data_IF_716351014784
#
_entry.id   IF_716351014784
#
_cell.length_a   1.000
_cell.length_b   1.000
_cell.length_c   1.000
_cell.angle_alpha   90.00
_cell.angle_beta   90.00
_cell.angle_gamma   90.00
#
_symmetry.space_group_name_H-M   'P 1'
#
loop_
_entity.id
_entity.type
_entity.pdbx_description
1 polymer ?
#
# COMPACT_ATOMS: atom_id res chain seq x y z
N UNK A 1 14.03 -0.16 -13.39
CA UNK A 1 14.81 -0.83 -12.44
C UNK A 1 15.95 -1.64 -13.13
N UNK A 2 15.87 -2.83 -13.89
CA UNK A 2 16.54 -3.54 -14.36
C UNK A 2 17.20 -2.71 -15.83
N UNK A 3 16.45 -2.16 -16.35
CA UNK A 3 16.74 -1.30 -17.58
C UNK A 3 17.51 -0.20 -17.07
N UNK A 4 17.50 0.53 -15.85
CA UNK A 4 18.08 1.39 -15.39
C UNK A 4 19.12 1.16 -14.38
N UNK A 5 19.37 -0.26 -14.30
CA UNK A 5 20.62 -0.28 -12.83
C UNK A 5 20.16 -0.07 -11.81
N UNK A 6 18.79 -0.28 -10.72
CA UNK A 6 18.77 0.54 -9.57
C UNK A 6 18.94 -0.61 -9.43
N UNK A 7 20.23 -0.39 -7.62
CA UNK A 7 19.97 -1.61 -6.89
C UNK A 7 18.93 -1.07 -5.26
N UNK A 8 17.67 -1.46 -5.78
CA UNK A 8 16.48 -1.27 -4.77
C UNK A 8 16.39 -2.76 -3.57
N UNK A 9 17.48 -3.94 -3.77
CA UNK A 9 17.30 -5.04 -3.44
C UNK A 9 15.70 -5.69 -3.67
N UNK A 10 15.86 -5.59 -4.63
CA UNK A 10 14.40 -6.23 -5.61
C UNK A 10 14.38 -7.65 -5.67
N UNK A 11 13.39 -8.47 -4.88
CA UNK A 11 13.61 -9.42 -4.48
C UNK A 11 12.31 -10.35 -5.51
N UNK A 12 12.66 -10.92 -6.76
CA UNK A 12 11.42 -11.35 -7.10
C UNK A 12 11.32 -12.84 -6.26
N UNK A 13 9.93 -13.60 -5.67
CA UNK A 13 9.16 -14.22 -5.13
C UNK A 13 7.99 -14.99 -5.04
N UNK A 14 7.94 -16.18 -4.32
CA UNK A 14 6.43 -16.40 -4.22
C UNK A 14 6.09 -15.46 -3.26
N UNK A 15 4.68 -14.95 -2.94
CA UNK A 15 3.86 -14.59 -1.97
C UNK A 15 2.38 -15.68 -1.23
N UNK A 16 2.69 -16.10 -0.45
CA UNK A 16 1.75 -16.94 0.25
C UNK A 16 0.73 -16.23 1.11
N UNK A 17 -0.64 -15.86 0.61
CA UNK A 17 -1.76 -16.13 1.64
C UNK A 17 -1.94 -17.17 1.91
N UNK A 18 -1.87 -16.81 4.00
CA UNK A 18 -2.15 -18.21 4.89
C UNK A 18 -3.09 -17.82 5.11
N UNK A 19 -4.01 -18.46 5.02
CA UNK A 19 -5.59 -18.81 6.34
C UNK A 19 -5.68 -19.83 7.33
N UNK A 20 -6.50 -19.18 8.39
CA UNK A 20 -6.57 -19.55 9.51
C UNK A 20 -8.13 -19.65 9.99
N UNK A 21 -8.91 -19.23 9.20
CA UNK A 21 -10.10 -19.55 8.86
C UNK A 21 -10.54 -19.93 7.92
N UNK A 22 -11.45 -20.97 7.87
CA UNK A 22 -11.77 -22.33 7.05
C UNK A 22 -13.12 -21.13 5.78
N UNK A 23 -13.97 -20.73 6.82
CA UNK A 23 -14.59 -20.31 5.82
C UNK A 23 -14.19 -19.15 4.76
N UNK A 24 -13.26 -18.18 5.42
CA UNK A 24 -12.44 -17.44 4.32
C UNK A 24 -11.69 -17.90 2.99
N UNK A 25 -10.67 -19.20 3.81
CA UNK A 25 -10.41 -19.84 3.08
C UNK A 25 -11.09 -20.13 1.75
N UNK A 26 -12.41 -20.92 1.98
CA UNK A 26 -13.10 -21.23 0.50
C UNK A 26 -13.62 -20.14 -0.13
N UNK A 27 -13.71 -19.31 0.65
CA UNK A 27 -14.17 -17.83 -0.74
C UNK A 27 -13.11 -17.63 -0.93
N UNK A 28 -12.13 -17.61 -0.97
CA UNK A 28 -10.86 -17.22 -1.34
C UNK A 28 -10.69 -18.20 -2.56
N UNK A 29 -10.88 -19.23 -2.41
CA UNK A 29 -10.82 -20.44 -3.49
C UNK A 29 -12.27 -20.30 -4.55
N UNK A 30 -13.21 -20.31 -3.86
CA UNK A 30 -14.28 -19.60 -5.00
C UNK A 30 -13.93 -18.24 -5.71
N UNK A 31 -13.63 -16.87 -5.11
CA UNK A 31 -12.50 -16.23 -5.68
C UNK A 31 -11.95 -16.50 -7.04
N UNK A 32 -10.85 -17.62 -6.63
CA UNK A 32 -9.71 -17.93 -7.72
C UNK A 32 -10.82 -18.63 -8.81
N UNK A 33 -12.03 -19.43 -8.44
CA UNK A 33 -12.58 -20.13 -9.60
C UNK A 33 -13.29 -18.85 -10.49
N UNK A 34 -13.96 -18.17 -10.25
CA UNK A 34 -14.65 -16.73 -10.40
C UNK A 34 -13.12 -16.18 -11.54
N UNK A 35 -12.10 -15.78 -10.80
CA UNK A 35 -11.48 -15.43 -11.77
C UNK A 35 -10.75 -16.45 -12.76
N UNK A 36 -10.83 -17.81 -12.81
CA UNK A 36 -10.48 -18.89 -13.86
C UNK A 36 -11.39 -18.34 -14.96
N UNK A 37 -12.66 -18.33 -14.85
CA UNK A 37 -13.69 -18.15 -16.08
C UNK A 37 -13.38 -16.59 -16.42
N UNK A 38 -13.07 -15.54 -15.61
CA UNK A 38 -13.18 -14.00 -16.52
C UNK A 38 -11.66 -13.74 -16.74
N UNK A 39 -10.80 -14.03 -16.07
CA UNK A 39 -9.40 -13.54 -16.40
C UNK A 39 -8.37 -15.10 -16.17
N UNK A 40 -8.46 -16.13 -16.55
CA UNK A 40 -7.67 -17.25 -16.87
C UNK A 40 -6.14 -17.29 -16.79
N UNK A 41 -5.87 -16.05 -17.54
CA UNK A 41 -4.51 -15.88 -17.64
C UNK A 41 -3.70 -14.94 -16.31
N UNK A 42 -4.74 -14.81 -15.77
CA UNK A 42 -4.50 -14.52 -13.91
C UNK A 42 -4.72 -15.24 -12.79
N UNK A 43 -5.56 -15.92 -13.30
CA UNK A 43 -5.96 -17.41 -12.37
C UNK A 43 -4.87 -18.32 -12.47
N UNK A 44 -4.25 -18.55 -13.39
CA UNK A 44 -3.07 -19.76 -13.75
C UNK A 44 -1.78 -19.70 -12.79
N UNK A 45 -1.50 -18.20 -12.24
CA UNK A 45 -0.70 -17.76 -11.65
C UNK A 45 -0.83 -18.23 -10.01
N UNK A 46 -2.12 -18.75 -9.71
CA UNK A 46 -2.01 -18.96 -7.98
C UNK A 46 -2.10 -20.62 -8.49
N UNK A 47 -1.42 -20.82 -7.31
CA UNK A 47 -1.84 -22.38 -6.71
C UNK A 47 -2.22 -22.25 -5.28
N UNK A 48 -3.00 -23.66 -5.07
CA UNK A 48 -4.01 -23.47 -4.11
C UNK A 48 -3.07 -24.48 -3.02
N UNK A 49 -3.07 -24.33 -1.71
CA UNK A 49 -2.39 -25.58 -1.12
C UNK A 49 -3.74 -25.82 -0.29
N UNK A 50 -3.67 -27.20 0.45
CA UNK A 50 -4.34 -27.54 1.88
C UNK A 50 -3.92 -28.96 2.34
N UNK A 51 -3.21 -29.19 1.91
CA UNK A 51 -2.44 -30.65 2.44
C UNK A 51 -1.65 -29.59 4.02
N UNK A 52 -2.01 -30.14 5.08
CA UNK A 52 -0.93 -30.11 6.19
C UNK A 52 0.13 -30.46 6.44
N UNK A 53 0.48 -31.40 5.94
CA UNK A 53 1.90 -31.55 6.08
C UNK A 53 2.67 -30.61 5.13
N UNK A 54 2.26 -30.31 3.57
CA UNK A 54 3.40 -29.17 2.96
C UNK A 54 2.45 -27.48 3.59
N UNK A 55 1.75 -27.62 4.71
CA UNK A 55 1.23 -25.78 5.51
C UNK A 55 2.50 -25.93 6.55
N UNK A 56 2.68 -27.39 6.84
CA UNK A 56 3.77 -27.08 8.59
C UNK A 56 5.04 -27.32 8.31
N UNK A 57 5.74 -28.26 6.97
CA UNK A 57 6.86 -28.95 6.81
C UNK A 57 7.56 -28.16 5.59
N UNK A 58 6.74 -27.10 4.53
CA UNK A 58 6.91 -26.78 3.50
C UNK A 58 7.03 -25.18 3.88
N UNK A 59 5.77 -24.57 3.82
CA UNK A 59 5.17 -23.34 4.22
C UNK A 59 5.44 -22.41 5.25
N UNK A 60 5.98 -23.86 6.60
CA UNK A 60 6.18 -23.37 7.99
C UNK A 60 5.18 -22.89 8.50
N UNK A 61 3.66 -22.76 8.36
CA UNK A 61 2.41 -22.28 8.87
C UNK A 61 2.32 -23.06 9.78
N UNK A 62 1.70 -22.84 10.89
CA UNK A 62 1.46 -23.53 12.45
C UNK A 62 0.13 -24.47 12.05
N UNK A 63 0.09 -25.58 12.90
CA UNK A 63 -1.30 -26.41 12.29
C UNK A 63 -2.51 -25.55 12.55
N UNK A 64 -2.56 -24.46 12.52
CA UNK A 64 -3.52 -23.49 12.77
C UNK A 64 -4.70 -23.15 11.48
N UNK A 65 -3.39 -23.44 10.25
CA UNK A 65 -3.63 -23.05 8.91
C UNK A 65 -4.16 -23.82 8.39
N UNK A 66 -5.44 -23.65 7.69
CA UNK A 66 -6.07 -24.34 7.00
C UNK A 66 -6.45 -24.43 5.35
N UNK A 67 -5.09 -23.59 4.92
CA UNK A 67 -4.84 -23.59 3.92
C UNK A 67 -4.13 -22.35 2.85
N UNK A 68 -3.30 -22.16 1.87
CA UNK A 68 -2.69 -20.76 1.71
C UNK A 68 -3.07 -20.99 -0.36
N UNK A 69 -2.87 -20.17 -0.38
CA UNK A 69 -2.42 -19.73 -2.14
C UNK A 69 -1.60 -19.18 -2.65
N UNK A 70 -0.87 -19.58 -3.08
CA UNK A 70 0.49 -18.82 -3.61
C UNK A 70 -0.13 -17.94 -4.89
N UNK A 71 0.74 -16.83 -4.88
CA UNK A 71 0.97 -15.96 -6.35
C UNK A 71 2.51 -15.54 -6.78
N UNK A 72 2.74 -14.79 -7.93
CA UNK A 72 4.10 -14.31 -8.12
C UNK A 72 3.84 -13.16 -7.21
N UNK A 73 5.09 -12.73 -6.39
CA UNK A 73 5.26 -11.94 -6.01
C UNK A 73 6.86 -10.63 -5.71
N UNK A 74 6.91 -9.98 -5.86
CA UNK A 74 8.31 -9.12 -5.37
C UNK A 74 8.45 -8.63 -3.83
N UNK A 75 9.68 -8.38 -3.34
CA UNK A 75 9.66 -7.49 -2.81
C UNK A 75 11.06 -6.45 -3.10
N UNK A 76 10.85 -4.92 -2.55
CA UNK A 76 12.21 -4.09 -2.44
C UNK A 76 12.47 -3.14 -1.54
N UNK A 77 13.43 -2.50 -1.59
CA UNK A 77 13.30 -1.58 -0.49
C UNK A 77 13.04 0.04 -0.90
N UNK A 78 11.88 0.29 -0.57
CA UNK A 78 11.20 1.47 -0.81
C UNK A 78 11.83 3.26 -1.51
N UNK A 79 13.09 3.19 -0.17
CA UNK A 79 14.06 4.00 0.07
C UNK A 79 15.13 3.94 -1.01
N UNK A 80 15.14 3.01 -1.19
CA UNK A 80 16.72 2.62 -2.36
C UNK A 80 15.62 2.53 -3.55
N UNK A 81 14.59 2.25 -3.73
CA UNK A 81 13.71 2.76 -5.14
C UNK A 81 13.57 4.02 -5.58
N UNK A 82 12.94 4.47 -4.17
CA UNK A 82 12.67 6.18 -4.73
C UNK A 82 13.94 6.74 -5.05
N UNK A 83 15.26 7.02 -4.38
CA UNK A 83 16.76 7.78 -4.34
C UNK A 83 16.90 7.31 -5.52
N UNK A 84 16.84 6.02 -6.36
CA UNK A 84 17.72 5.18 -7.41
C UNK A 84 16.78 6.38 -8.50
N UNK A 85 15.16 6.11 -8.55
CA UNK A 85 14.68 6.89 -9.44
C UNK A 85 14.79 8.54 -9.53
N UNK A 86 14.93 8.98 -7.99
CA UNK A 86 14.92 10.74 -8.06
C UNK A 86 16.64 11.24 -8.26
N UNK A 87 17.36 10.57 -7.76
CA UNK A 87 18.64 10.98 -7.56
C UNK A 87 19.42 10.96 -9.34
N UNK A 88 18.95 10.91 -9.89
CA UNK A 88 20.07 10.97 -11.15
C UNK A 88 19.19 12.56 -11.80
N UNK A 89 17.89 12.35 -11.75
CA UNK A 89 17.00 13.64 -12.11
C UNK A 89 17.44 15.17 -11.58
N UNK A 90 17.50 14.90 -10.29
CA UNK A 90 18.10 16.05 -9.43
C UNK A 90 19.70 16.37 -10.04
N UNK A 91 20.08 15.13 -9.86
CA UNK A 91 22.32 15.39 -10.12
C UNK A 91 22.23 16.37 -11.62
N UNK A 92 21.08 15.71 -12.69
CA UNK A 92 20.90 16.35 -14.10
C UNK A 92 20.20 17.76 -14.10
N UNK A 93 19.78 18.33 -12.89
CA UNK A 93 18.66 19.46 -13.17
C UNK A 93 18.12 18.88 -13.28
N UNK A 94 16.94 17.94 -13.97
CA UNK A 94 15.72 17.86 -14.43
C UNK A 94 14.50 18.39 -13.40
N UNK A 95 14.61 18.06 -12.23
CA UNK A 95 13.63 18.08 -11.56
C UNK A 95 14.80 19.37 -10.25
N UNK A 96 13.56 20.08 -9.76
CA UNK A 96 13.97 20.93 -8.17
C UNK A 96 13.22 20.19 -7.21
N UNK A 97 14.03 19.87 -6.13
CA UNK A 97 13.34 19.02 -4.77
C UNK A 97 13.83 20.05 -3.83
N UNK A 98 12.69 20.60 -3.37
CA UNK A 98 12.73 21.80 -2.35
C UNK A 98 12.14 20.82 -0.84
N UNK A 99 13.25 20.35 0.09
CA UNK A 99 13.08 20.34 1.16
C UNK A 99 12.80 21.34 2.32
N UNK A 100 11.76 20.69 3.51
CA UNK A 100 11.82 21.63 4.57
C UNK A 100 11.05 22.76 3.79
N UNK A 101 9.88 22.91 2.96
CA UNK A 101 9.28 23.56 2.11
C UNK A 101 7.45 23.53 2.41
N UNK A 102 7.23 23.08 3.14
CA UNK A 102 5.62 23.02 3.66
C UNK A 102 4.58 23.87 2.74
N UNK A 103 3.88 23.72 2.01
CA UNK A 103 2.96 24.37 1.08
C UNK A 103 1.59 24.31 2.38
N UNK A 104 1.38 25.54 2.45
CA UNK A 104 0.26 26.10 3.53
C UNK A 104 -0.76 26.62 2.91
N UNK A 105 -0.75 26.86 2.13
CA UNK A 105 -2.22 27.16 0.68
C UNK A 105 -1.59 27.08 -0.56
N UNK A 106 -3.13 26.77 -1.51
CA UNK A 106 -3.14 26.75 -2.49
C UNK A 106 -4.16 28.02 -3.15
N UNK A 107 -4.01 29.10 -3.94
CA UNK A 107 -5.12 30.09 -4.51
C UNK A 107 -4.90 29.81 -6.06
N UNK A 108 -6.19 29.40 -6.25
CA UNK A 108 -6.47 28.92 -7.86
C UNK A 108 -7.73 29.28 -8.04
N UNK A 109 -7.85 30.06 -9.16
CA UNK A 109 -8.81 31.03 -10.12
C UNK A 109 -8.59 30.79 -11.15
N UNK A 110 -10.04 30.35 -11.98
CA UNK A 110 -9.94 29.70 -13.42
C UNK A 110 -9.53 30.73 -14.11
N UNK A 111 -9.68 31.85 -13.97
CA UNK A 111 -9.66 33.40 -14.86
C UNK A 111 -8.15 33.09 -14.82
N UNK A 112 -7.08 32.95 -14.32
CA UNK A 112 -5.78 32.69 -13.53
C UNK A 112 -4.79 31.88 -14.79
N UNK A 113 -3.64 32.44 -15.46
CA UNK A 113 -3.15 31.07 -16.22
C UNK A 113 -2.31 29.74 -15.17
N UNK A 114 -2.22 30.28 -14.02
CA UNK A 114 -1.31 29.33 -13.06
C UNK A 114 -1.91 30.02 -11.42
N UNK A 115 -1.95 28.66 -10.96
CA UNK A 115 -2.39 28.60 -9.14
C UNK A 115 -1.06 29.48 -8.59
N UNK A 116 -1.37 29.59 -7.90
CA UNK A 116 -0.86 30.21 -6.31
C UNK A 116 -0.12 29.41 -5.43
N UNK A 117 0.93 29.14 -5.03
CA UNK A 117 1.23 27.85 -4.16
C UNK A 117 2.11 28.31 -3.01
N UNK A 118 1.37 28.57 -2.18
CA UNK A 118 2.16 29.58 -0.86
C UNK A 118 2.59 28.81 -0.08
N UNK A 119 4.03 28.48 0.19
CA UNK A 119 4.83 27.72 1.23
C UNK A 119 5.61 28.59 2.01
N UNK A 120 6.70 27.88 3.03
CA UNK A 120 6.82 28.64 4.44
C UNK A 120 8.23 29.73 3.82
N UNK A 121 8.62 29.22 2.23
CA UNK A 121 9.58 29.68 1.75
C UNK A 121 9.84 30.67 1.51
N UNK A 122 8.03 31.01 0.71
CA UNK A 122 7.53 32.25 -0.40
C UNK A 122 6.81 31.75 -1.60
N UNK A 123 6.39 32.13 -2.14
CA UNK A 123 5.24 31.69 -3.65
C UNK A 123 5.83 31.00 -4.80
N UNK A 124 4.79 30.06 -5.20
CA UNK A 124 5.49 29.12 -6.77
C UNK A 124 4.32 29.42 -7.58
N UNK A 125 4.33 30.26 -8.52
CA UNK A 125 3.35 29.41 -9.73
C UNK A 125 3.69 28.81 -10.54
N UNK A 126 2.42 27.92 -10.47
CA UNK A 126 2.82 26.92 -11.08
C UNK A 126 1.22 26.47 -12.46
N UNK A 127 1.42 26.01 -13.64
CA UNK A 127 0.11 25.99 -14.25
C UNK A 127 -0.64 24.83 -13.85
N UNK A 128 -0.01 23.52 -13.60
CA UNK A 128 -0.40 22.44 -12.86
C UNK A 128 0.11 22.36 -11.50
N UNK A 129 -0.83 21.86 -10.46
CA UNK A 129 0.00 21.36 -9.26
C UNK A 129 -0.43 19.71 -8.85
N UNK A 130 -0.03 19.05 -8.59
CA UNK A 130 -0.05 17.69 -8.19
C UNK A 130 0.07 16.98 -6.65
N UNK A 131 -1.50 16.89 -6.25
CA UNK A 131 -1.43 16.64 -5.11
C UNK A 131 -0.71 15.05 -4.59
N UNK A 132 0.43 14.82 -4.15
CA UNK A 132 0.81 13.51 -3.86
C UNK A 132 1.34 13.19 -3.04
N UNK A 133 0.19 13.71 -1.29
CA UNK A 133 0.61 13.94 -0.04
C UNK A 133 -0.30 12.75 0.69
N UNK A 134 -0.97 11.64 -0.45
CA UNK A 134 -1.48 10.27 0.58
C UNK A 134 -2.19 10.44 1.55
N UNK A 135 -2.02 10.51 3.03
CA UNK A 135 -3.00 10.39 4.23
C UNK A 135 -3.13 11.55 4.80
N UNK A 136 -2.26 12.46 4.12
CA UNK A 136 -3.02 14.14 4.13
C UNK A 136 -3.18 15.21 3.16
N UNK A 137 -3.56 14.71 2.33
CA UNK A 137 -4.66 15.05 0.98
C UNK A 137 -5.00 16.25 1.67
N UNK A 138 -6.70 15.63 2.92
CA UNK A 138 -7.27 16.30 3.42
C UNK A 138 -6.79 17.52 3.84
N UNK A 139 -5.32 18.15 4.43
CA UNK A 139 -5.12 19.02 4.70
C UNK A 139 -4.84 20.28 3.85
N UNK A 140 -5.03 20.15 2.40
CA UNK A 140 -5.05 21.26 1.36
C UNK A 140 -6.30 20.68 0.37
N UNK A 141 -6.98 19.97 0.27
CA UNK A 141 -7.80 19.37 -0.24
C UNK A 141 -8.84 18.78 0.66
N UNK A 142 -9.49 20.00 1.58
CA UNK A 142 -10.77 19.76 2.46
C UNK A 142 -11.99 18.95 1.79
N UNK A 143 -12.04 19.45 0.72
CA UNK A 143 -13.00 18.23 -0.16
C UNK A 143 -13.02 16.97 -0.24
N UNK A 144 -11.66 16.26 0.62
CA UNK A 144 -11.38 15.32 0.14
C UNK A 144 -11.38 14.82 1.86
N UNK A 145 -11.47 14.90 2.65
CA UNK A 145 -11.16 14.83 4.16
C UNK A 145 -11.99 14.09 4.70
N UNK A 146 -13.80 13.89 4.57
CA UNK A 146 -14.67 13.00 4.37
C UNK A 146 -14.30 11.56 4.10
N UNK A 147 -13.52 11.77 3.04
CA UNK A 147 -13.24 10.34 1.95
C UNK A 147 -11.64 9.57 2.19
N UNK A 148 -11.05 10.23 3.14
CA UNK A 148 -9.72 10.00 3.11
C UNK A 148 -9.14 9.76 4.36
N UNK A 149 -9.06 8.93 5.45
CA UNK A 149 -8.64 8.79 7.08
C UNK A 149 -7.40 8.93 7.11
N UNK A 150 -6.18 9.14 7.75
CA UNK A 150 -5.05 8.84 8.07
C UNK A 150 -5.55 7.88 8.97
N UNK A 151 -4.87 6.88 8.55
CA UNK A 151 -4.68 5.66 9.90
C UNK A 151 -2.92 5.40 10.09
N UNK A 152 -2.33 5.05 11.89
CA UNK A 152 -1.28 4.29 12.06
C UNK A 152 -1.23 3.47 11.96
N UNK A 153 0.05 2.60 11.25
CA UNK A 153 0.60 1.15 10.88
C UNK A 153 1.81 1.26 11.87
N UNK A 154 1.92 -0.14 12.20
CA UNK A 154 2.86 -0.55 13.27
C UNK A 154 3.39 -1.42 12.43
N UNK A 155 4.56 -1.30 12.48
CA UNK A 155 5.40 -2.71 11.94
C UNK A 155 6.85 -2.58 13.12
N UNK A 156 7.57 -4.46 12.72
CA UNK A 156 8.10 -4.88 13.50
C UNK A 156 9.40 -5.26 12.35
N UNK A 157 11.10 -4.91 13.01
CA UNK A 157 11.80 -6.07 12.29
C UNK A 157 12.64 -6.92 13.42
N UNK A 158 12.21 -7.90 13.23
CA UNK A 158 13.28 -8.86 13.45
C UNK A 158 14.82 -9.38 13.09
N UNK A 159 15.79 -9.53 14.21
CA UNK A 159 17.14 -9.07 14.01
C UNK A 159 17.03 -11.06 13.62
N UNK A 160 18.22 -10.83 12.82
CA UNK A 160 18.78 -12.76 12.12
C UNK A 160 18.98 -13.32 13.46
N UNK A 161 19.44 -14.66 13.22
CA UNK A 161 20.14 -15.47 14.78
C UNK A 161 21.24 -15.77 13.81
N UNK A 162 22.05 -16.73 14.90
CA UNK A 162 23.48 -17.11 14.49
C UNK A 162 23.33 -17.63 12.85
N UNK A 163 24.23 -17.97 12.17
CA UNK A 163 24.03 -18.29 10.53
C UNK A 163 23.06 -17.11 9.84
N UNK A 164 22.94 -16.26 9.98
CA UNK A 164 22.36 -15.26 9.24
C UNK A 164 20.84 -15.83 8.89
N UNK A 165 19.91 -16.78 9.81
CA UNK A 165 18.61 -17.24 9.32
C UNK A 165 17.51 -16.65 10.36
N UNK A 166 16.28 -16.19 9.89
CA UNK A 166 15.21 -15.87 10.49
C UNK A 166 14.95 -16.68 11.64
N UNK A 167 14.70 -15.43 12.81
CA UNK A 167 14.52 -16.13 14.16
C UNK A 167 12.44 -16.98 13.98
N UNK A 168 12.29 -16.52 13.32
CA UNK A 168 10.70 -17.10 12.82
C UNK A 168 10.59 -18.41 12.06
N UNK A 169 11.52 -19.06 11.74
CA UNK A 169 12.17 -20.31 11.22
C UNK A 169 11.32 -20.28 9.88
N UNK A 170 11.49 -19.11 9.00
CA UNK A 170 11.19 -19.43 7.91
C UNK A 170 12.25 -19.05 7.10
N UNK A 171 12.36 -19.89 5.70
CA UNK A 171 13.43 -19.35 4.13
C UNK A 171 13.26 -18.13 3.84
N UNK A 172 13.75 -17.63 2.72
CA UNK A 172 13.53 -16.31 2.52
C UNK A 172 13.18 -16.49 1.01
N UNK A 173 12.58 -17.53 0.55
CA UNK A 173 11.94 -18.30 -1.01
C UNK A 173 10.30 -17.84 -1.36
N UNK A 174 9.75 -17.38 0.01
CA UNK A 174 8.83 -16.40 0.21
C UNK A 174 8.63 -15.15 0.94
N UNK A 175 7.35 -14.26 0.63
CA UNK A 175 6.81 -13.31 1.97
C UNK A 175 5.14 -14.40 2.07
N UNK A 176 4.96 -13.93 3.52
CA UNK A 176 3.85 -14.13 3.79
C UNK A 176 2.53 -13.00 3.92
N UNK A 177 1.17 -13.24 3.09
CA UNK A 177 0.28 -12.88 3.87
C UNK A 177 -0.67 -13.42 4.97
N UNK A 178 -0.40 -13.24 6.33
CA UNK A 178 -1.62 -13.98 7.21
C UNK A 178 -2.63 -13.56 7.07
N UNK A 179 -3.80 -14.30 6.90
CA UNK A 179 -5.01 -14.18 6.86
C UNK A 179 -5.54 -14.64 7.71
N UNK A 180 -5.84 -13.68 8.95
CA UNK A 180 -6.77 -14.25 10.31
C UNK A 180 -8.32 -13.90 9.91
N UNK A 181 -8.78 -13.26 9.04
CA UNK A 181 -10.19 -12.92 8.51
C UNK A 181 -10.39 -12.34 7.52
N UNK A 182 -11.70 -11.44 7.07
CA UNK A 182 -11.96 -10.81 5.94
C UNK A 182 -11.17 -9.18 6.22
N UNK A 183 -10.60 -9.35 5.39
CA UNK A 183 -10.14 -7.47 5.53
C UNK A 183 -8.76 -7.88 6.61
N UNK A 184 -8.66 -9.02 7.72
CA UNK A 184 -7.60 -8.64 8.79
C UNK A 184 -6.22 -9.30 8.14
N UNK A 185 -5.51 -8.59 8.25
CA UNK A 185 -3.92 -9.67 7.72
C UNK A 185 -2.51 -8.63 7.90
N UNK A 186 -1.78 -9.55 8.26
CA UNK A 186 -0.07 -9.11 8.18
C UNK A 186 0.33 -9.44 6.99
N UNK A 187 1.33 -8.95 6.69
CA UNK A 187 2.20 -8.80 5.80
C UNK A 187 3.94 -9.32 6.55
N UNK A 188 4.31 -10.46 5.85
CA UNK A 188 5.62 -10.64 6.44
C UNK A 188 6.48 -10.75 5.30
N UNK A 189 7.27 -10.04 5.36
CA UNK A 189 8.64 -10.03 4.54
C UNK A 189 9.92 -10.42 5.10
N UNK A 190 10.11 -11.79 4.94
CA UNK A 190 11.87 -12.61 4.88
C UNK A 190 12.69 -11.85 4.06
N UNK A 191 13.65 -11.74 4.28
CA UNK A 191 14.94 -10.67 3.65
C UNK A 191 15.98 -12.04 3.73
N UNK A 192 16.92 -11.78 2.95
CA UNK A 192 18.01 -12.88 2.08
C UNK A 192 18.77 -13.06 3.69
N UNK A 193 19.44 -11.72 4.64
CA UNK A 193 20.12 -11.76 5.18
C UNK A 193 19.44 -12.35 6.59
N UNK A 194 18.29 -12.94 6.65
CA UNK A 194 17.25 -13.43 7.77
C UNK A 194 16.73 -12.52 8.73
N UNK A 195 16.74 -11.40 8.51
CA UNK A 195 15.74 -10.27 8.83
C UNK A 195 14.53 -10.67 8.39
N UNK A 196 13.97 -10.37 9.57
CA UNK A 196 12.16 -10.56 8.87
C UNK A 196 11.46 -9.17 9.16
N UNK A 197 10.56 -8.82 8.18
CA UNK A 197 9.86 -7.20 8.57
C UNK A 197 8.24 -7.77 8.75
N UNK A 198 7.78 -7.44 9.81
CA UNK A 198 6.20 -8.04 10.15
C UNK A 198 5.45 -6.92 10.27
N UNK A 199 4.29 -6.39 9.26
CA UNK A 199 3.48 -5.25 9.45
C UNK A 199 2.67 -5.60 8.85
N UNK A 200 1.20 -4.71 8.97
CA UNK A 200 0.92 -3.65 9.73
C UNK A 200 0.20 -4.04 10.88
N UNK A 201 -0.05 -5.09 11.50
CA UNK A 201 -1.12 -4.61 12.44
C UNK A 201 -2.83 -4.61 11.64
N UNK A 202 -2.93 -5.13 11.78
CA UNK A 202 -4.41 -4.78 10.80
C UNK A 202 -5.64 -4.60 12.05
N UNK A 203 -4.97 -5.20 13.28
CA UNK A 203 -5.94 -5.34 14.31
C UNK A 203 -5.15 -3.77 15.25
N UNK A 204 -6.27 -2.97 16.06
CA UNK A 204 -5.91 -2.41 17.07
C UNK A 204 -5.73 -1.17 16.56
N UNK A 205 -6.48 -0.55 15.11
CA UNK A 205 -6.09 0.58 14.18
C UNK A 205 -6.07 1.66 14.96
N UNK A 206 -5.82 2.84 14.70
CA UNK A 206 -6.47 4.26 15.04
C UNK A 206 -6.33 5.21 14.30
N UNK A 207 -7.22 5.98 13.75
CA UNK A 207 -7.38 7.12 12.95
C UNK A 207 -6.32 8.15 13.41
N UNK A 208 -5.18 8.19 12.78
CA UNK A 208 -4.64 9.38 13.21
C UNK A 208 -3.42 9.65 12.53
N UNK A 209 -3.29 10.89 12.41
CA UNK A 209 -1.85 11.36 11.42
C UNK A 209 -0.17 11.78 12.00
N UNK A 210 -0.53 10.90 13.09
CA UNK A 210 1.04 11.37 14.10
C UNK A 210 1.33 9.46 14.24
N UNK A 211 3.15 9.79 13.59
CA UNK A 211 3.57 8.27 13.35
C UNK A 211 4.89 8.51 14.33
N UNK A 212 4.86 9.86 15.40
CA UNK A 212 5.82 9.22 16.15
C UNK A 212 6.35 8.69 16.93
N UNK A 213 4.90 7.99 17.51
CA UNK A 213 4.92 7.01 19.00
C UNK A 213 4.29 5.78 17.93
N UNK A 214 4.75 4.52 18.84
CA UNK A 214 3.66 3.03 18.03
C UNK A 214 2.56 2.87 19.08
N UNK A 215 1.67 2.09 18.63
CA UNK A 215 0.21 1.63 19.32
C UNK A 215 0.34 0.28 20.07
N UNK A 216 0.09 0.46 21.26
CA UNK A 216 0.51 -0.80 22.24
C UNK A 216 -0.27 -2.21 22.13
N UNK A 217 -1.38 -2.07 21.40
CA UNK A 217 -1.99 -3.83 20.85
C UNK A 217 -1.24 -4.41 19.65
N UNK A 218 -1.71 -3.34 18.53
CA UNK A 218 -1.01 -3.76 16.99
C UNK A 218 0.95 -3.97 17.95
N UNK A 219 1.58 -3.61 18.85
CA UNK A 219 2.87 -3.89 18.91
C UNK A 219 3.01 -5.52 19.78
N UNK A 220 1.80 -5.40 20.69
CA UNK A 220 1.90 -6.67 21.54
C UNK A 220 1.76 -8.15 20.44
N UNK A 221 0.50 -7.53 19.74
CA UNK A 221 0.03 -8.78 18.41
C UNK A 221 1.07 -8.88 17.35
N UNK A 222 2.27 -8.23 17.32
CA UNK A 222 3.21 -8.32 16.15
C UNK A 222 4.52 -9.24 16.90
N UNK A 223 4.95 -8.86 17.74
CA UNK A 223 5.62 -9.44 18.71
C UNK A 223 5.35 -10.86 19.07
N UNK A 224 4.20 -11.32 19.83
CA UNK A 224 3.38 -12.54 20.26
C UNK A 224 2.77 -13.48 19.07
N UNK A 225 2.52 -12.43 17.85
CA UNK A 225 2.28 -14.23 16.66
C UNK A 225 2.80 -15.58 16.27
N UNK A 226 3.92 -15.01 16.22
CA UNK A 226 4.70 -15.95 15.48
C UNK A 226 4.13 -17.54 16.06
N UNK A 227 4.28 -17.50 17.29
CA UNK A 227 3.81 -18.85 17.77
C UNK A 227 2.61 -19.81 17.33
N UNK A 228 1.41 -18.67 17.46
CA UNK A 228 0.06 -18.46 16.52
C UNK A 228 -0.35 -19.02 15.28
N UNK A 229 1.05 -18.72 14.56
CA UNK A 229 0.89 -18.20 13.26
C UNK A 229 1.67 -18.74 12.29
N UNK A 230 3.15 -19.83 12.83
CA UNK A 230 4.09 -19.91 12.07
C UNK A 230 4.67 -21.56 13.00
N UNK A 231 4.97 -22.59 12.41
CA UNK A 231 5.52 -23.85 12.93
C UNK A 231 6.02 -24.00 13.48
N UNK A 232 7.78 -23.45 13.55
CA UNK A 232 8.81 -23.62 13.97
C UNK A 232 9.74 -21.96 14.37
N UNK A 233 8.69 -21.15 14.68
CA UNK A 233 9.44 -19.72 15.21
C UNK A 233 10.21 -20.39 16.84
N UNK A 234 11.59 -19.83 16.91
CA UNK A 234 12.74 -19.80 17.80
C UNK A 234 11.75 -19.32 19.12
N UNK A 235 11.75 -20.23 20.28
CA UNK A 235 11.46 -20.24 21.65
C UNK A 235 11.19 -18.67 22.40
N UNK A 236 12.41 -17.99 22.00
CA UNK A 236 12.60 -16.56 22.41
C UNK A 236 12.42 -15.82 21.16
N UNK A 237 11.80 -15.44 20.30
CA UNK A 237 11.86 -15.20 19.24
C UNK A 237 10.76 -13.27 19.32
N UNK A 238 10.10 -13.37 20.49
CA UNK A 238 10.02 -11.81 20.35
C UNK A 238 10.62 -10.86 21.14
N UNK A 239 12.45 -11.71 21.85
CA UNK A 239 13.22 -11.05 22.06
C UNK A 239 14.35 -10.38 20.87
N UNK A 240 14.14 -10.78 19.54
CA UNK A 240 14.42 -10.65 18.38
C UNK A 240 13.93 -9.48 17.72
N UNK A 241 13.49 -8.83 18.52
CA UNK A 241 12.73 -7.43 17.34
C UNK A 241 13.98 -6.23 17.78
N UNK A 242 14.02 -6.15 16.86
CA UNK A 242 15.58 -4.86 16.49
C UNK A 242 15.06 -3.98 16.41
N UNK A 243 13.86 -3.49 15.21
CA UNK A 243 13.26 -1.94 15.49
C UNK A 243 12.01 -2.21 15.60
N UNK A 244 11.89 -1.34 15.38
CA UNK A 244 9.72 -0.95 15.77
C UNK A 244 9.07 0.42 15.05
N UNK A 245 8.48 0.48 14.04
CA UNK A 245 8.35 1.78 13.63
C UNK A 245 6.95 2.32 14.04
N UNK A 246 6.19 3.06 13.34
CA UNK A 246 5.02 3.79 13.08
C UNK A 246 5.30 4.49 11.47
N UNK A 247 3.98 4.28 10.90
CA UNK A 247 4.02 5.08 9.46
C UNK A 247 2.53 5.56 9.12
N UNK A 248 2.00 6.64 8.75
CA UNK A 248 0.97 6.70 8.20
C UNK A 248 0.27 6.78 7.32
N UNK A 249 -0.74 5.80 7.04
CA UNK A 249 -1.19 5.33 5.80
C UNK A 249 -2.93 5.91 5.43
N UNK A 250 -3.10 5.95 4.15
CA UNK A 250 -4.65 6.74 3.69
C UNK A 250 -5.67 5.38 3.51
N UNK A 251 -6.29 5.41 4.61
CA UNK A 251 -7.72 4.59 3.85
C UNK A 251 -8.78 5.67 3.40
N UNK A 252 -8.87 5.01 2.37
CA UNK A 252 -10.06 5.78 1.05
C UNK A 252 -11.10 5.33 1.85
N UNK A 253 -12.44 5.79 1.82
CA UNK A 253 -13.84 5.43 1.93
C UNK A 253 -14.08 3.86 1.33
N UNK A 254 -13.86 4.19 0.32
CA UNK A 254 -14.21 2.72 -1.19
C UNK A 254 -13.06 1.82 -1.47
N UNK A 255 -11.60 1.95 -0.63
CA UNK A 255 -10.62 1.23 -0.87
C UNK A 255 -9.67 1.46 -1.82
N UNK A 256 -10.67 2.81 -2.96
CA UNK A 256 -9.94 2.84 -4.67
C UNK A 256 -8.41 4.49 -4.23
N UNK A 257 -7.68 4.36 -4.77
CA UNK A 257 -6.84 5.32 -4.94
C UNK A 257 -7.52 6.60 -4.97
N UNK A 258 -7.15 8.19 -5.26
CA UNK A 258 -7.80 9.08 -5.78
C UNK A 258 -6.19 9.37 -7.00
N UNK A 259 -7.07 10.00 -8.36
CA UNK A 259 -6.12 9.82 -9.11
C UNK A 259 -6.89 11.24 -10.36
N UNK A 260 -5.97 12.01 -11.04
CA UNK A 260 -6.95 12.87 -11.62
C UNK A 260 -6.98 14.29 -11.56
N UNK A 261 -7.38 14.97 -12.41
CA UNK A 261 -8.03 16.56 -12.57
C UNK A 261 -9.10 16.23 -11.22
N UNK A 262 -8.80 17.25 -10.51
CA UNK A 262 -9.81 17.55 -9.30
C UNK A 262 -11.13 18.38 -10.01
N UNK A 263 -12.26 17.99 -9.22
CA UNK A 263 -13.54 18.40 -9.93
C UNK A 263 -14.22 19.76 -9.45
N UNK A 264 -13.59 19.67 -8.15
CA UNK A 264 -14.00 20.88 -7.31
C UNK A 264 -14.06 22.33 -7.83
N UNK A 265 -14.86 23.59 -7.68
CA UNK A 265 -14.58 24.82 -7.72
C UNK A 265 -13.80 25.25 -7.54
N UNK A 266 -12.39 25.85 -8.18
CA UNK A 266 -11.39 26.55 -7.38
C UNK A 266 -10.33 25.85 -7.59
N UNK A 267 -10.83 24.52 -8.32
CA UNK A 267 -9.32 23.68 -8.25
C UNK A 267 -8.84 23.39 -9.70
N UNK A 268 -8.67 24.53 -10.70
CA UNK A 268 -8.86 24.78 -12.36
C UNK A 268 -7.86 24.21 -12.22
N UNK A 269 -6.31 24.31 -11.72
CA UNK A 269 -4.80 24.40 -11.87
C UNK A 269 -4.23 23.02 -11.44
N UNK A 270 -5.26 21.98 -10.26
CA UNK A 270 -5.15 20.81 -9.18
C UNK A 270 -5.78 19.18 -9.85
N UNK A 271 -4.63 18.85 -9.22
CA UNK A 271 -4.46 17.18 -9.78
C UNK A 271 -4.00 16.69 -7.91
N UNK A 272 -4.87 15.30 -8.60
CA UNK A 272 -4.37 14.33 -7.01
C UNK A 272 -3.85 13.24 -7.79
N UNK A 273 -2.84 12.64 -6.71
CA UNK A 273 -2.52 11.39 -7.22
C UNK A 273 -2.20 10.73 -5.97
N UNK A 274 -2.84 10.24 -4.74
CA UNK A 274 -2.98 9.59 -3.58
C UNK A 274 -3.85 8.63 -3.45
N UNK A 275 -4.31 9.09 -1.55
CA UNK A 275 -5.86 8.11 -1.05
C UNK A 275 -5.11 6.79 -1.27
N UNK A 276 -4.05 5.86 -1.13
CA UNK A 276 -3.56 4.54 -1.94
C UNK A 276 -3.95 3.36 -1.01
N UNK A 277 -5.13 3.87 -0.17
CA UNK A 277 -5.93 2.42 0.95
C UNK A 277 -4.41 1.63 1.41
N UNK A 278 -3.63 1.67 2.23
CA UNK A 278 -2.50 1.10 2.07
C UNK A 278 -2.15 -0.13 1.39
N UNK A 279 -2.14 0.68 -0.12
CA UNK A 279 -1.55 -0.11 -1.25
C UNK A 279 -0.62 0.65 -2.17
N UNK A 280 -0.14 1.42 -1.42
CA UNK A 280 0.96 2.31 -2.01
C UNK A 280 2.20 2.28 -3.14
N UNK A 281 2.40 1.21 -2.65
CA UNK A 281 3.91 0.96 -3.52
C UNK A 281 3.50 0.07 -4.43
N UNK A 282 2.73 -0.67 -4.38
CA UNK A 282 2.00 -1.71 -6.00
C UNK A 282 1.12 -0.31 -7.08
N UNK A 283 0.18 0.44 -6.11
CA UNK A 283 -0.54 1.22 -7.36
C UNK A 283 0.62 2.41 -7.88
N UNK A 284 0.83 3.32 -7.04
CA UNK A 284 1.55 4.62 -6.98
C UNK A 284 2.08 5.11 -8.13
N UNK A 285 3.19 4.02 -8.93
CA UNK A 285 3.76 4.24 -9.88
C UNK A 285 2.98 4.19 -11.26
N UNK A 286 2.31 3.62 -11.52
CA UNK A 286 1.14 2.96 -12.65
C UNK A 286 0.36 3.97 -12.89
N UNK A 287 -0.09 4.36 -11.52
CA UNK A 287 -0.97 6.06 -11.39
C UNK A 287 -0.59 7.50 -11.79
N UNK A 288 0.75 7.28 -11.26
CA UNK A 288 1.87 8.61 -11.48
C UNK A 288 2.16 9.07 -12.70
N UNK A 289 2.80 7.54 -13.30
CA UNK A 289 2.09 7.68 -15.37
C UNK A 289 1.21 7.96 -15.93
N UNK A 290 0.24 7.69 -15.58
CA UNK A 290 -1.26 7.85 -15.98
C UNK A 290 -2.22 9.29 -15.48
N UNK A 291 -1.36 9.87 -14.28
CA UNK A 291 -1.72 10.95 -14.24
C UNK A 291 -1.01 11.78 -14.89
N UNK A 292 0.46 11.57 -15.11
CA UNK A 292 1.49 12.06 -15.83
C UNK A 292 1.06 12.45 -17.40
N UNK A 293 0.78 11.47 -17.88
CA UNK A 293 0.14 11.52 -19.01
C UNK A 293 -1.06 12.14 -19.55
N UNK A 294 -2.14 12.46 -18.79
CA UNK A 294 -3.62 12.97 -18.28
C UNK A 294 -2.81 14.53 -18.83
N UNK A 295 -1.95 15.17 -17.69
CA UNK A 295 -1.28 16.32 -17.57
C UNK A 295 -0.28 16.98 -19.05
N UNK A 296 0.26 16.13 -19.55
CA UNK A 296 0.71 16.08 -21.10
C UNK A 296 -0.61 16.21 -22.15
N UNK A 297 -1.79 15.98 -21.98
CA UNK A 297 -2.72 15.49 -23.37
C UNK A 297 -2.88 14.63 -23.32
N UNK A 298 -2.39 13.57 -22.69
CA UNK A 298 -2.12 11.47 -23.65
C UNK A 298 -3.79 11.25 -23.41
N UNK A 299 -4.29 10.34 -24.41
CA UNK A 299 -5.55 9.41 -23.67
C UNK A 299 -4.95 8.79 -22.69
N UNK A 300 -5.48 8.16 -21.69
CA UNK A 300 -5.01 7.35 -20.80
C UNK A 300 -5.74 5.71 -21.47
N UNK A 301 -4.73 4.98 -21.59
CA UNK A 301 -4.27 3.49 -21.91
C UNK A 301 -5.49 2.68 -21.60
N UNK A 302 -6.11 1.72 -21.68
CA UNK A 302 -7.90 1.00 -21.62
C UNK A 302 -7.07 0.71 -20.04
N UNK A 303 -6.01 -0.17 -20.14
CA UNK A 303 -6.26 -1.06 -18.99
C UNK A 303 -5.95 0.09 -17.47
N UNK A 304 -5.93 1.27 -17.84
CA UNK A 304 -6.42 2.35 -16.82
C UNK A 304 -7.37 2.24 -15.53
N UNK A 305 -7.58 1.99 -14.28
CA UNK A 305 -8.91 1.78 -13.42
C UNK A 305 -9.84 2.71 -13.44
N UNK A 306 -10.45 3.23 -14.66
CA UNK A 306 -10.86 4.52 -15.00
C UNK A 306 -11.67 4.74 -13.19
N UNK A 307 -11.97 3.81 -11.72
CA UNK A 307 -12.54 3.73 -11.37
C UNK A 307 -11.29 4.83 -10.08
N UNK A 308 -10.68 4.83 -10.76
CA UNK A 308 -9.33 5.77 -9.58
C UNK A 308 -9.74 7.81 -10.02
N UNK A 309 -10.15 7.81 -11.01
CA UNK A 309 -10.78 8.78 -11.29
C UNK A 309 -11.31 9.42 -10.35
N UNK A 310 -10.92 10.96 -9.72
CA UNK A 310 -11.82 11.75 -8.66
C UNK A 310 -13.00 12.76 -9.71
N UNK A 311 -14.20 11.89 -10.34
CA UNK A 311 -14.95 12.25 -11.00
C UNK A 311 -15.71 13.07 -10.44
N UNK A 312 -16.72 14.00 -10.48
CA UNK A 312 -17.93 14.11 -9.65
C UNK A 312 -18.52 13.32 -9.30
N UNK A 313 -19.07 12.42 -10.31
CA UNK A 313 -19.99 10.90 -10.57
C UNK A 313 -19.34 10.02 -9.02
N UNK A 314 -18.16 9.76 -8.93
CA UNK A 314 -17.60 8.92 -7.88
C UNK A 314 -17.91 9.91 -6.61
N UNK A 315 -17.09 11.45 -6.65
CA UNK A 315 -17.58 12.37 -5.30
C UNK A 315 -19.19 12.64 -4.87
N UNK A 316 -19.77 12.48 -5.78
CA UNK A 316 -21.35 11.91 -4.97
C UNK A 316 -21.44 10.54 -5.01
N UNK A 317 -21.16 9.71 -5.34
CA UNK A 317 -21.34 8.43 -4.76
C UNK A 317 -20.72 8.22 -3.40
N UNK A 318 -19.70 8.79 -3.28
CA UNK A 318 -18.87 8.62 -1.95
C UNK A 318 -19.74 9.52 -0.54
N UNK A 319 -20.46 10.77 -1.11
CA UNK A 319 -21.33 11.19 -0.41
C UNK A 319 -22.67 10.89 0.13
N UNK A 320 -23.22 10.15 -0.72
CA UNK A 320 -24.28 9.29 -1.03
C UNK A 320 -24.03 8.88 0.35
N UNK A 321 -22.86 7.61 -0.20
CA UNK A 321 -22.69 6.82 0.86
C UNK A 321 -22.25 7.00 2.31
N UNK A 322 -21.52 8.07 2.44
CA UNK A 322 -22.09 8.57 4.24
C UNK A 322 -23.10 8.90 4.89
N UNK A 323 -24.09 9.48 3.88
CA UNK A 323 -25.14 10.29 4.79
C UNK A 323 -26.19 9.00 4.52
N UNK A 324 -25.91 7.78 3.75
CA UNK A 324 -27.08 6.50 3.64
C UNK A 324 -26.35 5.63 4.82
N UNK A 325 -24.84 5.35 4.85
CA UNK A 325 -24.56 4.44 5.71
C UNK A 325 -24.56 3.03 4.73
N UNK A 326 -24.35 3.45 3.34
CA UNK A 326 -24.48 2.23 2.31
C UNK A 326 -23.03 2.57 1.39
N UNK A 327 -23.15 1.38 1.12
CA UNK A 327 -21.56 1.37 0.09
C UNK A 327 -21.96 1.80 -1.12
N UNK A 328 -20.97 2.76 -1.50
CA UNK A 328 -20.82 3.75 -2.34
C UNK A 328 -20.98 2.93 -3.72
N UNK A 329 -21.88 3.04 -4.56
CA UNK A 329 -21.89 2.48 -6.23
C UNK A 329 -20.93 2.81 -6.99
N UNK A 330 -19.97 2.17 -6.83
CA UNK A 330 -19.00 2.95 -7.85
C UNK A 330 -18.45 1.26 -9.17
N UNK A 331 -19.24 1.82 -10.23
CA UNK A 331 -19.01 0.67 -11.06
C UNK A 331 -17.98 0.36 -11.50
N UNK A 332 -17.26 -0.33 -11.32
CA UNK A 332 -15.77 -0.77 -11.55
C UNK A 332 -16.11 -1.98 -12.99
N UNK A 333 -15.83 -1.19 -13.80
CA UNK A 333 -15.47 -0.81 -15.10
C UNK A 333 -13.85 -1.03 -15.14
N UNK A 334 -13.53 -2.66 -14.83
CA UNK A 334 -12.46 -3.16 -15.68
C UNK A 334 -12.73 -3.20 -16.84
#
# INVERSE_FOLDING_TARGET
IREDGIDCDLVLTQGIEAYYDQKDFEKAVAGLDDMRTHAPHLAEKHTVYSDQSYLQDILKLSSRAVGAIAIPAASMWPYKWIMGVLGPLIDQDKINVQTHTPVTCIIDRTEDAYATVKTTRGDIRASRVVHATNAWLGRLLPELRPFISPVRGNVLSYAPIANGKSPLGLGSDYSLWLRYGVKDYDYLIQRKDGRAIVGRANTGRKAVGDDSETDLSPMSHLRGFAHEALATPDADVATKVSHAWAGILAFSQDGIPFAGRLPFPGRSHQWVCGGYHATGMIKAFLTSQMVAGLILGETPDKEFPRSFFATDDRIRQLRISLETGEPAEIKARL
#
